data_IF_752935286447
#
_entry.id   IF_752935286447
#
_cell.length_a   1.000
_cell.length_b   1.000
_cell.length_c   1.000
_cell.angle_alpha   90.00
_cell.angle_beta   90.00
_cell.angle_gamma   90.00
#
_symmetry.space_group_name_H-M   'P 1'
#
loop_
_entity.id
_entity.type
_entity.pdbx_description
1 polymer ?
#
# COMPACT_ATOMS: atom_id res chain seq x y z
N UNK A 1 -54.59 12.90 12.87
CA UNK A 1 -53.60 12.98 12.13
C UNK A 1 -52.39 12.16 12.73
N UNK A 2 -52.17 11.15 12.44
CA UNK A 2 -50.72 10.74 13.16
C UNK A 2 -49.96 10.55 11.67
N UNK A 3 -48.67 11.20 11.98
CA UNK A 3 -47.55 11.24 11.17
C UNK A 3 -47.14 10.17 10.94
N UNK A 4 -46.89 9.35 10.33
CA UNK A 4 -46.14 7.86 10.09
C UNK A 4 -44.84 8.41 9.66
N UNK A 5 -43.74 8.47 10.77
CA UNK A 5 -42.29 8.77 9.97
C UNK A 5 -42.17 7.74 9.01
N UNK A 6 -41.94 7.60 8.42
CA UNK A 6 -41.14 6.43 7.53
C UNK A 6 -39.91 6.46 7.50
N UNK A 7 -39.49 5.97 8.53
CA UNK A 7 -37.98 5.38 8.80
C UNK A 7 -37.65 4.57 7.75
N UNK A 8 -36.66 5.04 6.61
CA UNK A 8 -36.21 5.24 5.33
C UNK A 8 -35.06 3.57 5.56
N UNK A 9 -35.80 2.35 5.16
CA UNK A 9 -35.11 1.20 5.39
C UNK A 9 -33.68 1.32 4.81
N UNK A 10 -32.43 1.76 5.45
CA UNK A 10 -31.29 2.23 5.01
C UNK A 10 -30.83 0.36 4.20
N UNK A 11 -30.40 -0.14 2.97
CA UNK A 11 -30.20 -1.20 2.69
C UNK A 11 -29.02 -1.58 3.58
N UNK A 12 -29.32 -3.28 3.63
CA UNK A 12 -27.93 -4.02 3.84
C UNK A 12 -26.47 -3.59 3.75
N UNK A 13 -26.24 -3.01 2.61
CA UNK A 13 -25.12 -2.46 1.48
C UNK A 13 -24.91 -0.94 2.18
N UNK A 14 -25.05 -0.27 2.23
CA UNK A 14 -25.22 0.51 2.95
C UNK A 14 -24.90 0.53 4.13
N UNK A 15 -25.64 -0.32 5.35
CA UNK A 15 -25.41 -0.11 6.63
C UNK A 15 -23.67 -1.15 6.50
N UNK A 16 -23.40 -2.10 6.46
CA UNK A 16 -21.88 -2.72 5.67
C UNK A 16 -21.10 -2.14 6.01
N UNK A 17 -21.17 -0.75 4.79
CA UNK A 17 -20.33 0.67 4.42
C UNK A 17 -20.13 0.97 5.08
N UNK A 18 -20.94 1.61 6.11
CA UNK A 18 -21.21 2.28 7.13
C UNK A 18 -20.26 1.57 8.41
N UNK A 19 -20.54 0.83 8.59
CA UNK A 19 -19.78 -0.04 9.71
C UNK A 19 -18.71 0.03 9.36
N UNK A 20 -17.62 -0.28 8.18
CA UNK A 20 -16.39 -0.54 7.44
C UNK A 20 -15.79 0.37 7.80
N UNK A 21 -16.30 1.66 7.13
CA UNK A 21 -15.84 3.11 7.37
C UNK A 21 -15.28 3.68 8.43
N UNK A 22 -16.84 3.21 9.38
CA UNK A 22 -16.33 3.81 11.01
C UNK A 22 -15.18 2.92 11.78
N UNK A 23 -15.20 1.38 11.62
CA UNK A 23 -14.41 0.61 11.30
C UNK A 23 -13.09 1.14 10.78
N UNK A 24 -12.47 1.08 10.06
CA UNK A 24 -11.32 1.50 9.22
C UNK A 24 -10.74 2.93 10.04
N UNK A 25 -11.44 3.96 10.73
CA UNK A 25 -11.27 5.07 11.35
C UNK A 25 -10.43 4.53 12.56
N UNK A 26 -11.57 3.72 13.34
CA UNK A 26 -11.50 3.75 14.82
C UNK A 26 -9.38 2.62 15.12
N UNK A 27 -9.80 1.53 14.11
CA UNK A 27 -9.01 0.65 13.73
C UNK A 27 -7.45 1.38 13.53
N UNK A 28 -7.24 2.25 12.84
CA UNK A 28 -6.56 3.23 11.98
C UNK A 28 -5.83 4.32 13.20
N UNK A 29 -6.61 4.31 13.96
CA UNK A 29 -6.01 5.26 15.47
C UNK A 29 -6.09 4.54 16.50
N UNK A 30 -6.59 3.69 16.55
CA UNK A 30 -5.98 2.90 18.03
C UNK A 30 -5.37 1.56 17.97
N UNK A 31 -5.36 0.90 16.54
CA UNK A 31 -4.96 -0.65 16.31
C UNK A 31 -6.24 -1.82 16.35
N UNK A 32 -5.39 -2.84 16.15
CA UNK A 32 -6.72 -3.43 16.87
C UNK A 32 -6.87 -4.10 18.37
N UNK A 33 -5.93 -3.65 18.85
CA UNK A 33 -5.74 -4.54 20.69
C UNK A 33 -6.83 -2.76 21.07
N UNK A 34 -6.33 -1.91 20.82
CA UNK A 34 -7.03 -0.67 21.05
C UNK A 34 -8.39 -0.11 20.81
N UNK A 35 -9.23 -0.90 19.24
CA UNK A 35 -10.08 -0.01 19.33
C UNK A 35 -11.60 -0.71 20.34
N UNK A 36 -12.33 0.36 20.13
CA UNK A 36 -13.62 -0.40 21.04
C UNK A 36 -14.77 -0.42 20.28
N UNK A 37 -15.79 -1.44 20.30
CA UNK A 37 -16.49 -2.06 19.06
C UNK A 37 -17.99 -0.37 19.79
N UNK A 38 -17.56 -0.09 20.81
CA UNK A 38 -18.61 0.71 21.02
C UNK A 38 -18.52 2.18 20.71
N UNK A 39 -17.06 2.48 20.12
CA UNK A 39 -16.87 3.50 19.61
C UNK A 39 -17.57 3.63 17.80
N UNK A 40 -16.79 2.48 17.35
CA UNK A 40 -17.43 1.92 16.31
C UNK A 40 -19.26 2.00 15.75
N UNK A 41 -19.75 1.55 16.71
CA UNK A 41 -20.93 2.00 16.56
C UNK A 41 -21.69 3.23 16.98
N UNK A 42 -21.01 4.17 18.15
CA UNK A 42 -21.72 5.09 17.68
C UNK A 42 -21.21 5.95 16.33
N UNK A 43 -19.90 5.89 16.13
CA UNK A 43 -19.57 6.99 14.87
C UNK A 43 -20.30 6.02 13.29
N UNK A 44 -20.58 4.65 13.23
CA UNK A 44 -21.73 4.43 12.20
C UNK A 44 -23.13 4.61 12.48
N UNK A 45 -23.49 5.33 13.91
CA UNK A 45 -24.96 5.33 14.07
C UNK A 45 -25.65 3.94 13.63
N UNK A 46 -25.35 2.96 14.10
CA UNK A 46 -25.47 1.67 14.89
C UNK A 46 -25.64 0.52 16.00
N UNK A 47 -26.00 0.06 16.54
CA UNK A 47 -26.08 -0.83 17.79
C UNK A 47 -24.84 -1.77 17.67
N UNK A 48 -24.35 -2.09 18.54
CA UNK A 48 -22.87 -2.47 19.02
C UNK A 48 -23.36 -4.15 18.60
N UNK A 49 -24.57 -4.37 18.73
CA UNK A 49 -25.61 -6.03 18.33
C UNK A 49 -25.33 -6.12 16.81
N UNK A 50 -25.88 -5.41 16.34
CA UNK A 50 -25.96 -5.22 15.08
C UNK A 50 -24.56 -5.51 14.24
N UNK A 51 -23.41 -4.87 14.71
CA UNK A 51 -22.23 -4.79 14.35
C UNK A 51 -22.08 -6.25 14.38
N UNK A 52 -21.90 -7.01 15.84
CA UNK A 52 -21.58 -8.34 15.69
C UNK A 52 -22.64 -9.54 14.78
N UNK A 53 -23.84 -9.06 14.67
CA UNK A 53 -24.29 -9.98 13.59
C UNK A 53 -24.04 -10.33 12.25
N UNK A 54 -23.41 -8.76 11.31
CA UNK A 54 -22.70 -9.16 10.83
C UNK A 54 -21.23 -9.18 10.75
N UNK A 55 -20.24 -9.54 11.65
CA UNK A 55 -18.81 -9.71 11.93
C UNK A 55 -18.71 -10.72 12.84
N UNK A 56 -19.34 -11.24 13.87
CA UNK A 56 -19.17 -12.27 14.76
C UNK A 56 -18.24 -11.61 15.92
N UNK A 57 -17.14 -10.94 15.41
CA UNK A 57 -16.13 -10.54 16.46
C UNK A 57 -15.76 -9.12 16.11
N UNK A 58 -14.42 -8.66 16.89
CA UNK A 58 -13.23 -7.68 16.24
C UNK A 58 -12.67 -8.19 15.43
N UNK A 59 -12.29 -9.16 15.20
CA UNK A 59 -10.75 -9.23 15.09
C UNK A 59 -11.70 -9.64 13.26
N UNK A 60 -12.53 -10.53 12.97
CA UNK A 60 -13.02 -10.50 11.73
C UNK A 60 -13.84 -9.04 11.23
N UNK A 61 -14.50 -8.13 11.71
CA UNK A 61 -14.35 -7.18 11.21
C UNK A 61 -13.05 -6.11 10.86
N UNK A 62 -11.94 -6.53 12.24
CA UNK A 62 -10.82 -6.01 11.30
C UNK A 62 -10.12 -6.47 10.06
N UNK A 63 -10.23 -7.93 10.26
CA UNK A 63 -10.14 -8.41 8.91
C UNK A 63 -10.36 -8.08 7.39
N UNK A 64 -11.96 -7.40 7.48
CA UNK A 64 -12.54 -7.10 6.57
C UNK A 64 -12.09 -5.69 6.24
N UNK A 65 -12.17 -4.71 7.57
CA UNK A 65 -11.34 -3.49 6.85
C UNK A 65 -10.13 -3.43 6.43
N UNK A 66 -9.44 -4.28 6.53
CA UNK A 66 -7.92 -4.67 6.16
C UNK A 66 -7.98 -5.27 4.90
N UNK A 67 -9.07 -5.87 4.52
CA UNK A 67 -9.23 -6.34 3.05
C UNK A 67 -9.67 -5.46 2.36
N UNK A 68 -10.51 -4.82 2.60
CA UNK A 68 -11.32 -3.79 1.86
C UNK A 68 -10.07 -2.52 1.35
N UNK A 69 -9.35 -2.26 2.38
CA UNK A 69 -8.51 -1.02 1.85
C UNK A 69 -7.02 -1.10 1.07
N UNK A 70 -6.99 -2.79 1.37
CA UNK A 70 -5.67 -3.27 0.20
C UNK A 70 -6.66 -3.51 -0.59
N UNK A 71 -7.67 -3.88 -1.20
CA UNK A 71 -8.54 -4.58 -1.97
C UNK A 71 -8.48 -2.41 -2.92
N UNK A 72 -8.63 -1.77 -2.39
CA UNK A 72 -8.86 -0.64 -2.75
C UNK A 72 -7.62 0.47 -3.00
N UNK A 73 -6.59 0.07 -2.70
CA UNK A 73 -5.49 0.68 -2.48
C UNK A 73 -4.98 0.11 -3.88
N UNK A 74 -4.83 -1.61 -4.09
CA UNK A 74 -4.53 -1.82 -5.28
C UNK A 74 -5.25 -1.63 -6.34
N UNK A 75 -6.51 -1.20 -6.33
CA UNK A 75 -7.14 -1.17 -7.71
C UNK A 75 -6.88 0.63 -8.12
N UNK A 76 -6.21 1.33 -7.21
CA UNK A 76 -6.61 2.54 -7.39
C UNK A 76 -5.07 2.68 -8.43
N UNK A 77 -4.09 2.00 -7.79
CA UNK A 77 -2.52 1.63 -8.35
C UNK A 77 -2.72 1.14 -9.40
N UNK A 78 -3.13 0.16 -10.03
CA UNK A 78 -3.48 -0.07 -10.72
C UNK A 78 -4.70 0.54 -12.63
N UNK A 79 -5.49 1.51 -11.33
CA UNK A 79 -5.96 2.16 -12.66
C UNK A 79 -5.10 3.73 -13.01
N UNK A 80 -3.63 3.68 -12.47
CA UNK A 80 -3.02 4.61 -13.31
C UNK A 80 -2.34 3.99 -14.83
N UNK A 81 -2.53 4.90 -15.81
CA UNK A 81 -1.68 4.65 -16.98
C UNK A 81 -0.26 5.14 -16.89
N UNK A 82 0.84 4.29 -17.13
CA UNK A 82 1.95 4.76 -16.73
C UNK A 82 3.06 4.28 -18.44
N UNK A 83 2.14 3.83 -19.18
CA UNK A 83 2.94 3.58 -20.61
C UNK A 83 2.68 4.22 -21.14
N UNK A 84 2.52 5.44 -21.30
CA UNK A 84 2.85 6.98 -21.95
C UNK A 84 3.84 7.53 -21.62
N UNK A 85 4.36 8.00 -20.34
CA UNK A 85 5.90 8.06 -19.95
C UNK A 85 6.96 7.91 -20.23
N UNK A 86 7.76 8.17 -20.26
CA UNK A 86 9.34 7.69 -20.22
C UNK A 86 9.66 6.93 -19.10
N UNK A 87 10.57 5.71 -19.09
CA UNK A 87 10.52 4.58 -17.92
C UNK A 87 11.30 4.85 -16.49
N UNK A 88 11.94 6.27 -16.90
CA UNK A 88 12.08 7.04 -15.50
C UNK A 88 11.50 7.82 -15.27
N UNK A 89 10.16 8.51 -16.04
CA UNK A 89 9.33 9.12 -15.59
C UNK A 89 8.00 8.28 -15.07
N UNK A 90 7.85 7.26 -15.61
CA UNK A 90 6.62 6.00 -15.32
C UNK A 90 6.85 5.66 -13.85
N UNK A 91 8.75 5.36 -13.63
CA UNK A 91 8.81 4.38 -12.47
C UNK A 91 8.90 5.71 -11.16
N UNK A 92 9.39 6.96 -11.45
CA UNK A 92 9.37 8.19 -10.54
C UNK A 92 7.35 8.10 -9.93
N UNK A 93 6.71 8.15 -11.26
CA UNK A 93 5.59 8.71 -10.61
C UNK A 93 4.67 7.00 -10.28
N UNK A 94 4.92 6.06 -10.22
CA UNK A 94 4.60 4.78 -9.77
C UNK A 94 5.08 4.91 -8.22
N UNK A 95 6.00 4.75 -7.67
CA UNK A 95 6.39 5.37 -6.46
C UNK A 95 5.98 6.28 -5.97
N UNK A 96 5.72 7.36 -6.12
CA UNK A 96 5.03 8.59 -6.12
C UNK A 96 3.58 8.54 -5.75
N UNK A 97 3.07 7.57 -6.31
CA UNK A 97 1.39 7.54 -6.02
C UNK A 97 1.46 6.52 -5.02
N UNK A 98 2.42 5.08 -4.83
CA UNK A 98 2.29 4.25 -3.99
C UNK A 98 2.35 5.60 -2.22
N UNK A 99 3.45 6.87 -2.48
CA UNK A 99 3.76 7.51 -0.97
C UNK A 99 2.30 8.50 -0.71
N UNK A 100 1.66 9.08 -2.22
CA UNK A 100 0.33 9.67 -2.00
C UNK A 100 -0.95 8.73 -1.32
N UNK A 101 -0.91 7.20 -1.63
CA UNK A 101 -1.69 6.80 -0.78
C UNK A 101 -1.74 6.81 0.66
N UNK A 102 -0.75 6.61 0.96
CA UNK A 102 -0.32 6.65 2.60
C UNK A 102 -0.63 8.16 2.81
N UNK A 103 -0.45 9.17 2.65
CA UNK A 103 -0.64 10.46 2.73
C UNK A 103 -2.24 10.74 2.86
N UNK A 104 -2.88 10.17 2.06
CA UNK A 104 -4.55 10.39 2.06
C UNK A 104 -5.22 9.62 2.90
N UNK A 105 -4.12 8.44 3.31
CA UNK A 105 -5.14 7.46 4.06
C UNK A 105 -4.25 6.79 5.39
N UNK A 106 -3.67 7.97 6.14
CA UNK A 106 -2.99 7.65 7.05
C UNK A 106 -2.95 6.38 8.20
N UNK A 107 -4.45 5.97 8.02
CA UNK A 107 -4.59 4.97 8.87
C UNK A 107 -4.27 3.59 8.23
N UNK A 108 -4.11 3.54 6.99
CA UNK A 108 -3.46 2.43 6.64
C UNK A 108 -1.74 1.49 6.93
N UNK A 109 -0.92 2.99 7.26
CA UNK A 109 0.07 2.38 8.19
C UNK A 109 0.02 1.74 9.09
N UNK A 110 -1.07 2.22 9.80
CA UNK A 110 -1.53 1.55 11.41
C UNK A 110 -1.67 0.22 11.36
N UNK A 111 -2.63 -0.16 10.14
CA UNK A 111 -3.34 -1.27 9.75
C UNK A 111 -2.69 -2.07 9.05
N UNK A 112 -1.12 -1.23 8.22
CA UNK A 112 -0.42 -2.55 7.96
C UNK A 112 0.41 -2.87 9.08
N UNK A 113 0.91 -1.81 9.82
CA UNK A 113 1.84 -2.35 11.37
C UNK A 113 1.21 -3.91 12.02
N UNK A 114 -0.22 -3.17 12.30
CA UNK A 114 -1.01 -4.35 13.18
C UNK A 114 -1.07 -6.29 12.43
N UNK A 115 -1.52 -5.98 11.15
CA UNK A 115 -1.53 -7.43 10.35
C UNK A 115 -0.06 -7.42 10.25
N UNK A 116 1.05 -7.18 10.25
CA UNK A 116 2.39 -7.57 10.60
C UNK A 116 2.80 -8.28 11.50
N UNK A 117 1.94 -7.73 13.02
CA UNK A 117 2.37 -7.98 14.43
C UNK A 117 1.67 -9.12 14.49
N UNK A 118 0.11 -9.23 13.88
CA UNK A 118 -0.70 -10.52 13.47
C UNK A 118 0.24 -11.58 12.79
N UNK A 119 1.07 -11.34 12.05
CA UNK A 119 1.74 -12.69 10.85
C UNK A 119 0.59 -12.61 10.02
N UNK A 120 -0.22 -11.90 9.77
CA UNK A 120 -0.54 -12.11 8.56
C UNK A 120 -2.30 -12.49 8.76
N UNK A 121 -2.62 -13.24 10.01
CA UNK A 121 -3.66 -13.86 10.20
C UNK A 121 -4.90 -13.61 9.62
N UNK A 122 -4.96 -12.41 9.67
CA UNK A 122 -6.23 -11.92 9.22
C UNK A 122 -6.91 -12.05 7.42
N UNK A 123 -5.25 -12.06 6.94
CA UNK A 123 -5.67 -12.19 5.79
C UNK A 123 -6.46 -13.78 5.63
N UNK A 124 -7.68 -13.72 5.61
CA UNK A 124 -8.58 -15.15 5.46
C UNK A 124 -8.25 -15.82 3.95
N UNK A 125 -8.36 -14.66 2.68
CA UNK A 125 -7.71 -15.29 1.61
C UNK A 125 -6.76 -14.72 0.83
N UNK A 126 -5.49 -15.33 1.27
CA UNK A 126 -4.03 -15.64 0.30
C UNK A 126 -4.33 -15.69 -0.86
N UNK A 127 -5.13 -16.34 -1.38
CA UNK A 127 -5.09 -16.67 -2.64
C UNK A 127 -5.74 -15.43 -3.86
N UNK A 128 -7.08 -14.74 -3.12
CA UNK A 128 -7.49 -13.71 -3.28
C UNK A 128 -6.43 -12.25 -3.69
N UNK A 129 -6.06 -12.00 -2.37
CA UNK A 129 -5.28 -10.90 -2.13
C UNK A 129 -4.12 -11.46 -3.49
N UNK A 130 -3.39 -12.91 -3.57
CA UNK A 130 -2.42 -12.48 -4.45
C UNK A 130 -2.76 -12.02 -6.21
N UNK A 131 -4.17 -12.66 -6.29
CA UNK A 131 -4.83 -12.80 -7.64
C UNK A 131 -4.68 -11.13 -7.90
N UNK A 132 -5.02 -10.22 -6.56
CA UNK A 132 -5.53 -9.04 -7.11
C UNK A 132 -3.71 -8.15 -6.65
N UNK A 133 -2.89 -8.70 -6.13
CA UNK A 133 -1.69 -7.68 -6.21
C UNK A 133 -1.08 -8.06 -7.73
N UNK A 134 -1.16 -9.28 -8.31
CA UNK A 134 -0.20 -9.52 -9.62
C UNK A 134 -0.64 -8.64 -10.57
N UNK A 135 -1.81 -8.27 -11.29
CA UNK A 135 -1.57 -7.07 -11.97
C UNK A 135 -0.92 -6.00 -11.68
N UNK A 136 -0.51 -5.28 -10.22
CA UNK A 136 0.04 -4.70 -9.79
C UNK A 136 1.75 -4.61 -9.98
N UNK A 137 1.79 -5.74 -9.37
CA UNK A 137 3.62 -6.15 -9.91
C UNK A 137 3.71 -5.91 -11.51
N UNK A 138 2.70 -6.59 -12.14
CA UNK A 138 2.66 -6.86 -13.77
C UNK A 138 3.05 -5.44 -13.92
N UNK A 139 2.37 -4.13 -13.54
CA UNK A 139 2.58 -3.03 -14.22
C UNK A 139 3.67 -2.53 -13.80
N UNK A 140 4.37 -2.72 -12.66
CA UNK A 140 5.41 -2.20 -12.57
C UNK A 140 6.77 -2.79 -13.27
N UNK A 141 6.76 -3.89 -13.59
CA UNK A 141 7.51 -4.97 -14.29
C UNK A 141 6.92 -4.71 -15.52
N UNK A 142 6.42 -3.97 -16.07
CA UNK A 142 6.44 -3.38 -17.57
C UNK A 142 7.52 -2.14 -17.78
N UNK A 143 7.03 -1.40 -16.69
CA UNK A 143 7.61 -0.35 -16.34
C UNK A 143 9.58 -0.65 -16.27
N UNK A 144 9.77 -1.73 -15.99
CA UNK A 144 10.82 -2.34 -16.25
C UNK A 144 11.40 -2.90 -17.22
N UNK A 145 11.06 -3.28 -17.84
CA UNK A 145 10.98 -4.02 -19.00
C UNK A 145 11.26 -2.92 -20.09
N UNK A 146 10.45 -1.69 -20.21
CA UNK A 146 10.49 -0.94 -20.68
C UNK A 146 11.74 0.13 -20.77
N UNK A 147 12.24 0.98 -19.46
CA UNK A 147 13.73 0.96 -18.84
C UNK A 147 14.65 0.29 -19.48
N UNK A 148 14.45 -1.32 -19.74
CA UNK A 148 15.59 -2.39 -19.76
C UNK A 148 15.57 -2.42 -21.22
N UNK A 149 14.55 -2.57 -22.14
CA UNK A 149 14.54 -2.04 -23.58
C UNK A 149 15.09 -1.10 -24.47
N UNK A 150 15.29 -0.04 -23.67
CA UNK A 150 15.78 1.47 -23.95
C UNK A 150 17.09 1.21 -23.29
N UNK A 151 17.78 0.53 -22.50
CA UNK A 151 18.94 0.37 -22.38
C UNK A 151 19.10 1.64 -20.82
N UNK A 152 17.97 1.75 -20.35
CA UNK A 152 18.24 2.93 -18.87
C UNK A 152 18.05 1.93 -17.60
N UNK A 153 17.41 1.03 -18.08
CA UNK A 153 17.50 0.18 -17.02
C UNK A 153 18.62 -1.48 -17.01
N UNK A 154 18.79 -1.84 -16.06
CA UNK A 154 19.43 -3.13 -16.10
C UNK A 154 18.94 -3.81 -16.34
N UNK A 155 18.74 -5.22 -17.26
CA UNK A 155 17.79 -6.20 -17.14
C UNK A 155 17.95 -7.41 -16.29
N UNK A 156 18.88 -6.79 -15.78
CA UNK A 156 19.40 -8.86 -15.06
C UNK A 156 18.36 -8.12 -13.40
N UNK A 157 17.70 -7.27 -13.43
CA UNK A 157 16.84 -6.68 -12.23
C UNK A 157 15.74 -7.87 -12.02
N UNK A 158 15.71 -8.65 -10.91
CA UNK A 158 13.99 -9.79 -10.33
C UNK A 158 13.31 -8.43 -9.69
N UNK A 159 12.53 -8.70 -10.73
CA UNK A 159 11.06 -7.61 -10.32
C UNK A 159 10.42 -7.59 -9.53
N UNK A 160 10.05 -8.38 -8.91
CA UNK A 160 9.29 -9.17 -7.81
C UNK A 160 10.47 -8.50 -6.42
N UNK A 161 11.40 -8.69 -6.39
CA UNK A 161 12.62 -8.71 -5.23
C UNK A 161 12.51 -6.96 -5.32
N UNK A 162 12.47 -6.88 -6.23
CA UNK A 162 12.76 -5.08 -6.38
C UNK A 162 11.61 -4.54 -6.13
N UNK A 163 10.06 -4.79 -6.68
CA UNK A 163 9.18 -4.35 -5.76
C UNK A 163 8.95 -4.59 -4.36
N UNK A 164 9.40 -5.58 -3.96
CA UNK A 164 9.27 -5.57 -2.57
C UNK A 164 10.54 -4.44 -1.91
N UNK A 165 11.47 -4.40 -2.45
CA UNK A 165 12.48 -3.20 -2.12
C UNK A 165 11.76 -2.08 -1.77
N UNK A 166 11.95 -1.41 -3.27
CA UNK A 166 11.32 -0.32 -3.49
C UNK A 166 9.91 0.30 -2.76
N UNK A 167 8.81 -0.80 -2.44
CA UNK A 167 7.62 -0.36 -1.70
C UNK A 167 8.13 -0.22 -0.25
N UNK A 168 8.80 -1.46 -0.09
CA UNK A 168 9.25 -0.92 1.70
C UNK A 168 10.11 0.10 1.75
N UNK A 169 10.93 0.69 0.99
CA UNK A 169 11.50 1.59 1.28
C UNK A 169 10.64 3.27 1.37
N UNK A 170 9.82 3.20 -0.19
CA UNK A 170 9.21 4.17 -0.15
C UNK A 170 8.14 4.57 1.18
N UNK A 171 7.53 3.36 1.95
CA UNK A 171 6.68 3.27 2.75
C UNK A 171 6.68 3.84 4.30
N UNK A 172 8.55 3.24 4.59
CA UNK A 172 9.53 3.29 5.55
C UNK A 172 8.35 4.32 6.38
N UNK A 173 8.99 5.80 5.56
CA UNK A 173 8.47 6.93 6.58
C UNK A 173 7.27 7.11 7.23
N UNK A 174 6.18 6.32 6.66
CA UNK A 174 4.62 5.94 7.18
C UNK A 174 4.44 5.01 8.19
N UNK A 175 5.48 3.93 8.32
CA UNK A 175 5.83 2.77 9.51
C UNK A 175 6.81 3.27 10.46
N UNK A 176 7.92 3.64 10.10
CA UNK A 176 8.81 4.09 11.01
C UNK A 176 9.13 5.20 11.05
N UNK A 177 8.89 6.36 10.68
CA UNK A 177 8.80 7.65 10.41
C UNK A 177 8.82 8.67 11.82
N UNK A 178 8.13 7.89 12.41
CA UNK A 178 7.85 8.35 14.14
C UNK A 178 9.19 8.54 14.93
N UNK A 179 9.63 7.21 15.01
CA UNK A 179 10.88 7.00 15.46
C UNK A 179 11.93 7.47 14.99
N UNK A 180 12.30 7.52 13.65
CA UNK A 180 13.67 7.74 12.88
C UNK A 180 13.85 9.47 13.12
N UNK A 181 12.60 10.14 13.41
CA UNK A 181 12.62 11.36 13.57
C UNK A 181 13.34 11.87 14.74
N UNK A 182 13.20 10.85 15.84
CA UNK A 182 13.72 11.44 17.26
C UNK A 182 15.04 11.50 16.81
N UNK A 183 16.12 10.87 16.17
CA UNK A 183 17.39 10.58 16.77
C UNK A 183 18.44 10.85 15.07
N UNK A 184 17.49 11.16 13.92
CA UNK A 184 17.87 11.70 12.68
C UNK A 184 17.69 13.13 12.28
N UNK A 185 18.37 14.09 11.56
CA UNK A 185 17.97 15.37 11.12
C UNK A 185 16.41 15.23 10.06
N UNK A 186 15.97 14.23 9.50
CA UNK A 186 15.02 14.10 8.49
C UNK A 186 13.68 14.34 8.95
N UNK A 187 13.15 15.11 9.76
CA UNK A 187 11.31 15.01 10.62
C UNK A 187 10.48 14.55 9.10
N UNK A 188 10.82 12.96 9.20
CA UNK A 188 9.71 12.74 8.77
C UNK A 188 7.67 12.57 9.26
N UNK A 189 8.01 13.10 10.23
CA UNK A 189 6.27 13.58 10.61
C UNK A 189 5.49 15.00 10.32
N UNK A 190 6.63 15.33 9.42
CA UNK A 190 5.96 16.55 8.35
C UNK A 190 5.94 16.15 7.05
N UNK A 191 5.00 17.16 5.92
CA UNK A 191 4.77 16.51 4.89
C UNK A 191 6.04 16.80 3.85
N UNK A 192 7.29 17.80 4.36
CA UNK A 192 7.95 17.80 4.12
C UNK A 192 9.44 17.04 3.89
N UNK A 193 9.23 16.40 5.04
CA UNK A 193 10.13 15.66 5.60
C UNK A 193 9.76 13.97 4.38
N UNK A 194 8.70 13.84 4.73
CA UNK A 194 8.13 12.65 3.78
C UNK A 194 8.40 12.89 2.70
N UNK A 195 8.03 14.37 2.09
CA UNK A 195 8.52 14.27 0.21
C UNK A 195 9.93 14.31 -0.03
N UNK A 196 10.78 14.83 1.31
CA UNK A 196 12.21 14.80 0.96
C UNK A 196 12.88 13.05 1.27
N UNK A 197 11.82 12.32 1.75
CA UNK A 197 12.22 10.81 2.05
C UNK A 197 11.79 10.30 0.87
N UNK A 198 10.86 10.32 0.32
CA UNK A 198 10.42 9.87 -1.11
C UNK A 198 11.18 9.61 -2.25
N UNK A 199 11.78 11.35 -2.17
CA UNK A 199 12.21 11.76 -3.27
C UNK A 199 13.80 11.12 -3.44
N UNK A 200 14.77 11.26 -2.37
CA UNK A 200 16.16 10.12 -1.49
C UNK A 200 15.76 9.00 -1.88
N UNK A 201 14.44 8.53 -1.49
CA UNK A 201 14.42 6.57 -1.74
C UNK A 201 14.33 6.63 -3.42
N UNK A 202 13.19 7.53 -3.94
CA UNK A 202 13.13 7.26 -5.40
C UNK A 202 14.52 7.49 -6.55
N UNK A 203 15.86 8.56 -5.77
CA UNK A 203 17.10 8.55 -6.52
C UNK A 203 17.44 7.44 -6.27
N UNK A 204 17.62 6.76 -4.65
CA UNK A 204 18.54 5.63 -4.44
C UNK A 204 17.85 4.47 -5.21
N UNK A 205 16.59 4.20 -5.75
CA UNK A 205 16.18 2.96 -6.33
C UNK A 205 16.70 3.14 -7.89
N UNK A 206 16.57 4.43 -8.77
CA UNK A 206 16.86 4.65 -9.69
C UNK A 206 18.30 4.46 -10.06
N UNK A 207 19.61 4.96 -8.96
CA UNK A 207 20.72 4.51 -9.19
C UNK A 207 20.92 3.12 -9.23
N UNK A 208 20.20 2.48 -8.53
CA UNK A 208 20.42 1.03 -7.96
C UNK A 208 20.31 0.03 -9.57
N UNK A 209 18.88 0.16 -10.64
CA UNK A 209 18.49 -0.05 -11.06
C UNK A 209 19.55 0.22 -12.84
N UNK A 210 20.01 1.70 -12.56
CA UNK A 210 21.42 1.89 -13.62
C UNK A 210 21.63 0.42 -14.60
N UNK A 211 22.04 0.14 -15.88
CA UNK A 211 23.06 -0.30 -16.46
C UNK A 211 24.42 -0.41 -15.63
N UNK A 212 25.33 -1.42 -15.22
CA UNK A 212 26.25 -0.98 -14.59
C UNK A 212 27.71 -1.02 -15.74
N UNK A 213 28.11 0.59 -15.78
CA UNK A 213 29.30 0.72 -16.36
C UNK A 213 29.83 -0.40 -16.64
N UNK A 214 30.33 -1.16 -17.68
CA UNK A 214 31.58 -2.18 -18.07
C UNK A 214 30.80 -3.64 -17.72
N UNK A 215 29.79 -3.64 -18.05
CA UNK A 215 29.41 -5.21 -17.56
C UNK A 215 29.24 -5.54 -19.32
N UNK A 216 29.37 -4.95 -20.39
CA UNK A 216 29.08 -5.75 -21.47
C UNK A 216 30.43 -5.84 -22.14
N UNK A 217 31.05 -5.19 -21.53
CA UNK A 217 32.42 -5.11 -21.70
C UNK A 217 33.64 -6.50 -20.99
N UNK A 218 32.77 -6.98 -20.15
CA UNK A 218 33.17 -7.96 -19.10
C UNK A 218 32.79 -9.21 -19.87
N UNK A 219 31.51 -8.87 -20.37
CA UNK A 219 30.73 -10.15 -21.47
C UNK A 219 31.55 -10.27 -22.53
N UNK A 220 31.87 -9.34 -23.54
CA UNK A 220 32.52 -9.60 -24.65
C UNK A 220 33.89 -10.23 -24.14
N UNK A 221 34.71 -9.49 -22.94
CA UNK A 221 36.45 -9.94 -22.63
C UNK A 221 36.18 -11.76 -22.36
N UNK A 222 34.96 -12.14 -21.35
CA UNK A 222 35.12 -13.51 -21.22
C UNK A 222 34.52 -14.02 -22.60
N UNK A 223 33.94 -13.86 -23.71
CA UNK A 223 33.60 -14.65 -24.03
C UNK A 223 34.59 -15.06 -25.41
N UNK A 224 36.03 -13.64 -25.61
CA UNK A 224 37.14 -14.25 -26.33
C UNK A 224 38.22 -14.67 -26.12
N UNK A 225 37.95 -15.44 -25.00
CA UNK A 225 38.80 -16.51 -24.12
C UNK A 225 38.20 -17.75 -24.60
N UNK A 226 38.13 -18.34 -25.98
CA UNK A 226 37.94 -20.01 -26.10
C UNK A 226 39.78 -20.20 -26.56
N UNK A 227 40.48 -20.59 -25.90
CA UNK A 227 41.68 -21.52 -25.85
C UNK A 227 41.13 -23.17 -26.58
#
# INVERSE_FOLDING_TARGET
MRSETIGTKRSPRATIAAIVAAAGQEFGSRGLAGARMEDIARRCGRTKQLIYHYYGSKEELFAEVVSRNHEAAILELIGHDYDHLEPVEAFRAYLHNVADQYRRFPEWAMLTLDENLHRGVHYNERRKLRSLTQPLVAQFRRVLDRGAATGVFNPDIDADKFYAAAFSMVTACFMTGQVLSEYLAVDMRTEAGVAEWVDYTIGLLLAAIRPRAGAESVKLALQGVTI
#
